data_IF_037781128829
#
_entry.id   IF_037781128829
#
_cell.length_a   1.000
_cell.length_b   1.000
_cell.length_c   1.000
_cell.angle_alpha   90.00
_cell.angle_beta   90.00
_cell.angle_gamma   90.00
#
_symmetry.space_group_name_H-M   'P 1'
#
loop_
_entity.id
_entity.type
_entity.pdbx_description
1 polymer ?
#
# COMPACT_ATOMS: atom_id res chain seq x y z
N UNK A 1 -5.28 12.17 10.15
CA UNK A 1 -4.58 12.09 9.36
C UNK A 1 -5.16 10.49 8.21
N UNK A 2 -5.46 10.90 7.02
CA UNK A 2 -6.06 9.44 6.26
C UNK A 2 -4.98 8.76 5.56
N UNK A 3 -4.47 7.71 6.75
CA UNK A 3 -3.65 6.65 6.25
C UNK A 3 -3.72 6.42 5.02
N UNK A 4 -4.69 6.00 4.10
CA UNK A 4 -5.22 5.69 2.52
C UNK A 4 -4.82 6.65 1.80
N UNK A 5 -4.61 8.20 2.21
CA UNK A 5 -3.95 9.27 1.13
C UNK A 5 -2.38 8.99 1.43
N UNK A 6 -2.22 8.25 2.21
CA UNK A 6 -0.35 8.61 2.18
C UNK A 6 0.17 6.76 1.34
N UNK A 7 -1.03 6.52 1.64
CA UNK A 7 -0.67 4.92 1.02
C UNK A 7 -0.95 5.40 -0.61
N UNK A 8 -1.80 5.34 -0.72
CA UNK A 8 -2.19 5.46 -1.95
C UNK A 8 -1.12 6.95 -2.42
N UNK A 9 -0.48 7.80 -2.35
CA UNK A 9 0.75 8.45 -2.82
C UNK A 9 1.88 7.97 -2.73
N UNK A 10 1.85 7.04 -2.14
CA UNK A 10 3.50 6.10 -2.04
C UNK A 10 3.27 4.99 -3.40
N UNK A 11 1.75 4.40 -3.66
CA UNK A 11 1.35 3.92 -4.99
C UNK A 11 1.69 4.35 -5.69
N UNK A 12 0.95 5.33 -5.68
CA UNK A 12 1.11 6.18 -7.16
C UNK A 12 2.80 6.38 -7.16
N UNK A 13 3.47 6.71 -6.36
CA UNK A 13 4.93 7.60 -7.03
C UNK A 13 5.74 6.12 -7.19
N UNK A 14 4.92 4.84 -6.35
CA UNK A 14 6.46 3.91 -6.69
C UNK A 14 6.07 2.60 -7.60
N UNK A 15 5.02 3.26 -8.19
CA UNK A 15 4.18 1.88 -9.36
C UNK A 15 4.22 2.95 -10.93
N UNK A 16 4.05 4.51 -10.38
CA UNK A 16 3.48 4.99 -11.47
C UNK A 16 2.44 5.18 -12.05
N UNK A 17 1.58 5.38 -11.28
CA UNK A 17 0.16 5.00 -11.81
C UNK A 17 -0.59 6.17 -11.22
N UNK A 18 -2.26 6.74 -11.77
CA UNK A 18 -2.36 8.08 -11.34
C UNK A 18 -3.54 7.50 -10.08
N UNK A 19 -3.36 8.48 -8.94
CA UNK A 19 -4.32 8.67 -7.96
C UNK A 19 -5.28 8.42 -8.08
N UNK A 20 -6.48 8.22 -9.48
CA UNK A 20 -7.62 8.08 -9.46
C UNK A 20 -7.58 6.42 -9.54
N UNK A 21 -6.83 5.46 -10.04
CA UNK A 21 -6.48 4.17 -10.37
C UNK A 21 -6.08 3.37 -8.99
N UNK A 22 -5.98 4.10 -8.07
CA UNK A 22 -5.60 3.29 -6.65
C UNK A 22 -6.50 4.00 -6.15
N UNK A 23 -7.69 3.03 -5.36
CA UNK A 23 -8.59 2.68 -4.62
C UNK A 23 -8.24 1.66 -3.30
N UNK A 24 -9.81 2.19 -2.83
CA UNK A 24 -9.71 1.38 -1.67
C UNK A 24 -10.09 -0.45 -2.30
N UNK A 25 -10.86 -0.39 -3.37
CA UNK A 25 -11.06 -2.08 -3.75
C UNK A 25 -10.28 -2.67 -5.10
N UNK A 26 -8.94 -1.92 -5.13
CA UNK A 26 -7.63 -1.58 -6.13
C UNK A 26 -7.28 -3.19 -5.66
N UNK A 27 -6.51 -3.76 -6.65
CA UNK A 27 -5.80 -5.18 -6.41
C UNK A 27 -4.50 -4.52 -6.42
N UNK A 28 -3.50 -5.85 -6.02
CA UNK A 28 -2.05 -5.25 -6.59
C UNK A 28 -1.57 -5.36 -7.71
N UNK A 29 -2.80 -6.99 -8.48
CA UNK A 29 -2.55 -7.41 -9.65
C UNK A 29 -3.07 -6.17 -10.60
N UNK A 30 -4.22 -5.26 -10.49
CA UNK A 30 -4.84 -4.16 -11.46
C UNK A 30 -3.70 -3.40 -11.59
N UNK A 31 -2.70 -3.38 -10.21
CA UNK A 31 -2.11 -2.27 -10.55
C UNK A 31 -0.70 -2.39 -11.13
N UNK A 32 -0.65 -4.26 -11.31
CA UNK A 32 0.36 -4.42 -12.31
C UNK A 32 1.64 -4.30 -11.44
N UNK A 33 1.60 -4.55 -9.70
CA UNK A 33 2.43 -4.51 -8.68
C UNK A 33 2.91 -5.90 -9.05
N UNK A 34 4.13 -6.09 -9.25
CA UNK A 34 5.13 -7.62 -9.45
C UNK A 34 5.35 -7.53 -7.87
N UNK A 35 6.15 -8.72 -7.70
CA UNK A 35 6.78 -8.77 -6.06
C UNK A 35 7.74 -7.85 -5.80
N UNK A 36 8.44 -6.96 -6.97
CA UNK A 36 9.32 -6.22 -6.02
C UNK A 36 9.00 -5.16 -6.08
N UNK A 37 7.57 -4.94 -7.35
CA UNK A 37 7.03 -3.24 -6.83
C UNK A 37 6.07 -3.35 -5.69
N UNK A 38 5.43 -4.68 -5.28
CA UNK A 38 4.71 -4.60 -3.97
C UNK A 38 5.54 -4.55 -2.87
N UNK A 39 7.05 -4.85 -3.22
CA UNK A 39 8.34 -4.66 -2.00
C UNK A 39 8.55 -3.50 -1.45
N UNK A 40 8.84 -2.52 -2.38
CA UNK A 40 9.09 -1.42 -2.67
C UNK A 40 7.53 -0.56 -2.15
N UNK A 41 6.73 -0.63 -2.36
CA UNK A 41 5.54 -0.10 -1.91
C UNK A 41 5.18 -0.42 -0.06
N UNK A 42 5.56 -1.67 0.25
CA UNK A 42 5.67 -1.94 1.68
C UNK A 42 6.84 -1.41 2.35
N UNK A 43 7.89 -1.43 1.88
CA UNK A 43 9.31 -0.71 2.61
C UNK A 43 9.03 0.49 2.93
N UNK A 44 8.04 1.65 1.97
CA UNK A 44 8.41 2.50 1.92
C UNK A 44 6.88 3.08 2.74
N UNK A 45 5.49 2.16 3.04
CA UNK A 45 4.68 2.42 4.25
C UNK A 45 5.60 2.26 5.51
N UNK A 46 5.98 0.81 5.70
CA UNK A 46 7.48 0.66 6.87
C UNK A 46 8.03 1.80 7.61
N UNK A 47 8.69 2.21 6.04
CA UNK A 47 9.68 4.19 6.51
C UNK A 47 8.26 4.90 7.14
N UNK A 48 7.34 5.15 6.23
CA UNK A 48 6.19 6.62 6.45
C UNK A 48 5.96 6.15 7.50
N UNK A 49 5.25 5.19 8.39
CA UNK A 49 4.92 5.02 9.38
C UNK A 49 5.57 4.17 10.42
N UNK A 50 6.76 3.92 10.84
CA UNK A 50 7.34 3.92 11.11
C UNK A 50 6.67 1.99 12.16
N UNK A 51 6.49 1.34 11.45
CA UNK A 51 5.87 -0.09 11.77
C UNK A 51 6.49 -1.20 10.64
N UNK A 52 6.19 -2.39 10.90
CA UNK A 52 6.31 -3.71 10.58
C UNK A 52 5.46 -3.86 9.52
N UNK A 53 5.34 -4.96 8.41
CA UNK A 53 4.15 -5.45 7.73
C UNK A 53 4.79 -6.76 7.71
N UNK A 54 4.43 -7.77 8.21
CA UNK A 54 4.91 -9.00 8.13
C UNK A 54 3.56 -9.61 7.47
N UNK A 55 2.66 -9.28 7.00
CA UNK A 55 1.25 -10.26 5.98
C UNK A 55 1.21 -9.53 4.89
N UNK A 56 2.48 -9.27 4.67
CA UNK A 56 2.22 -9.08 2.73
C UNK A 56 1.63 -10.13 1.99
N UNK A 57 1.79 -11.72 2.15
CA UNK A 57 1.05 -12.13 1.51
C UNK A 57 -0.85 -12.53 1.30
N UNK A 58 -1.05 -11.75 2.63
CA UNK A 58 -2.64 -11.67 2.97
C UNK A 58 -3.21 -10.43 2.26
N UNK A 59 -2.42 -9.31 2.14
CA UNK A 59 -2.69 -8.16 1.58
C UNK A 59 -3.00 -8.36 -0.20
N UNK A 60 -4.27 -8.65 -0.33
CA UNK A 60 -4.53 -8.13 -1.96
C UNK A 60 -5.17 -7.32 -2.55
N UNK A 61 -5.44 -5.99 -1.42
CA UNK A 61 -6.17 -5.45 -1.99
C UNK A 61 -5.33 -3.71 -1.59
N UNK A 62 -5.51 -2.42 -1.97
CA UNK A 62 -4.92 -1.26 -1.14
C UNK A 62 -5.83 -1.14 0.21
N UNK A 63 -7.20 -1.75 -0.18
CA UNK A 63 -7.76 -1.51 1.38
C UNK A 63 -7.66 -2.57 2.84
N UNK A 64 -6.85 -3.56 2.49
CA UNK A 64 -6.66 -4.69 3.01
C UNK A 64 -5.57 -4.06 3.61
N UNK A 65 -4.27 -3.65 3.29
CA UNK A 65 -3.05 -2.71 3.23
C UNK A 65 -3.27 -1.77 4.10
N UNK A 66 -4.26 -0.89 3.93
CA UNK A 66 -4.77 0.43 4.30
C UNK A 66 -5.14 -0.25 5.75
N UNK A 67 -5.58 -1.05 5.83
CA UNK A 67 -6.87 -1.61 7.01
C UNK A 67 -5.23 -2.04 8.23
N UNK A 68 -4.67 -2.77 7.47
CA UNK A 68 -3.26 -3.27 8.20
C UNK A 68 -2.80 -2.36 8.88
N UNK A 69 -2.20 -1.45 8.29
CA UNK A 69 -1.51 -0.06 8.26
C UNK A 69 -2.28 0.74 9.31
N UNK A 70 -3.27 0.84 9.67
CA UNK A 70 -4.24 1.47 10.52
C UNK A 70 -4.10 0.68 11.82
N UNK A 71 -4.01 -0.64 11.89
CA UNK A 71 -3.97 -1.30 12.69
C UNK A 71 -2.86 -1.13 13.80
N UNK A 72 -1.88 -1.18 13.11
CA UNK A 72 -0.03 -0.86 13.48
C UNK A 72 -0.30 0.36 14.11
N UNK A 73 -0.38 1.45 13.17
CA UNK A 73 0.00 2.83 13.53
C UNK A 73 -1.00 3.52 14.70
N UNK A 74 -2.00 2.55 15.02
CA UNK A 74 -2.50 3.01 16.09
C UNK A 74 -1.69 3.66 17.58
#
# INVERSE_FOLDING_TARGET
>A
MAVFEKVQEIIVEELGKDASEVTLESTFDDLDADSLGLFQVISEIEDAFDIQIEAENDLKTVGDLVAYVEEQAK
#
